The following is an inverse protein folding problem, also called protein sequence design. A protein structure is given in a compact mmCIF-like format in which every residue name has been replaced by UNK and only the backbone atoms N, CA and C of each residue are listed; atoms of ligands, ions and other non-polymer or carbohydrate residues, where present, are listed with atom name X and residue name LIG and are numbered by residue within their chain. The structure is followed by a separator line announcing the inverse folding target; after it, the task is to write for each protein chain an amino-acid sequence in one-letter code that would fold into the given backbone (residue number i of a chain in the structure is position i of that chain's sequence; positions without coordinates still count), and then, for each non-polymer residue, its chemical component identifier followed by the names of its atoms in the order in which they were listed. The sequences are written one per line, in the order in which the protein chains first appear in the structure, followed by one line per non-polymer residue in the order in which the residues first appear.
data_IF_454298329617
#
_entry.id   IF_454298329617
#
_cell.length_a   1.000
_cell.length_b   1.000
_cell.length_c   1.000
_cell.angle_alpha   90.00
_cell.angle_beta   90.00
_cell.angle_gamma   90.00
#
_symmetry.space_group_name_H-M   'P 1'
#
loop_
_entity.id
_entity.type
_entity.pdbx_description
1 polymer ?
#
# COMPACT_ATOMS: atom_id res chain seq x y z
N UNK A 1 9.06 0.23 -27.72
CA UNK A 1 8.66 1.22 -27.02
C UNK A 1 8.18 0.37 -25.34
N UNK A 2 8.68 1.37 -24.15
CA UNK A 2 8.88 1.13 -22.82
C UNK A 2 8.42 1.90 -21.95
N UNK A 3 7.53 1.99 -21.19
CA UNK A 3 6.34 2.46 -20.29
C UNK A 3 7.83 2.45 -18.88
N UNK A 4 7.49 3.69 -18.18
CA UNK A 4 8.92 3.39 -17.02
C UNK A 4 7.80 2.47 -15.80
N UNK A 5 8.25 2.07 -15.19
CA UNK A 5 7.56 1.20 -13.80
C UNK A 5 6.51 1.79 -13.33
N UNK A 6 6.40 2.98 -13.21
CA UNK A 6 5.15 3.94 -12.61
C UNK A 6 4.28 4.20 -13.64
N UNK A 7 4.78 3.86 -15.02
CA UNK A 7 3.68 4.36 -16.04
C UNK A 7 2.68 2.68 -16.26
N UNK A 8 3.37 1.85 -16.27
CA UNK A 8 3.26 0.64 -16.26
C UNK A 8 2.19 -0.18 -15.02
N UNK A 9 2.47 0.50 -13.72
CA UNK A 9 1.63 0.74 -12.35
C UNK A 9 0.22 0.87 -12.60
N UNK A 10 0.05 2.54 -13.22
CA UNK A 10 -0.94 2.91 -13.29
C UNK A 10 -1.65 2.53 -14.38
N UNK A 11 -1.28 1.74 -15.71
CA UNK A 11 -1.89 1.23 -15.90
C UNK A 11 -2.58 0.12 -15.80
N UNK A 12 -2.17 -0.56 -15.02
CA UNK A 12 -2.82 -1.95 -14.24
C UNK A 12 -3.66 -1.26 -13.51
N UNK A 13 -3.61 -0.19 -12.67
CA UNK A 13 -4.53 -0.19 -11.76
C UNK A 13 -5.89 0.62 -12.50
N UNK A 14 -5.47 1.46 -13.67
CA UNK A 14 -6.37 1.76 -14.35
C UNK A 14 -7.44 0.62 -15.37
N UNK A 15 -6.87 -0.48 -15.23
CA UNK A 15 -7.28 -1.48 -15.91
C UNK A 15 -8.23 -2.13 -14.70
N UNK A 16 -7.39 -2.29 -13.78
CA UNK A 16 -8.73 -2.69 -12.48
C UNK A 16 -9.83 -2.17 -11.80
N UNK A 17 -9.43 -0.63 -12.36
CA UNK A 17 -10.85 0.27 -12.07
C UNK A 17 -11.65 -0.10 -12.93
N UNK A 18 -11.69 -0.69 -14.15
CA UNK A 18 -12.50 -0.53 -15.22
C UNK A 18 -13.23 -1.95 -14.55
N UNK A 19 -13.02 -2.59 -14.17
CA UNK A 19 -13.71 -3.95 -13.51
C UNK A 19 -14.84 -3.51 -12.65
N UNK A 20 -14.21 -2.05 -11.93
CA UNK A 20 -15.42 -2.06 -10.81
C UNK A 20 -15.44 -2.74 -9.77
N UNK A 21 -14.01 -2.90 -8.95
CA UNK A 21 -14.00 -3.92 -8.23
C UNK A 21 -14.58 -3.67 -6.89
N UNK A 22 -15.08 -4.63 -5.60
CA UNK A 22 -15.15 -3.57 -4.28
C UNK A 22 -13.94 -3.70 -3.57
N UNK A 23 -13.01 -4.87 -3.94
CA UNK A 23 -11.70 -5.11 -2.94
C UNK A 23 -10.46 -4.94 -3.73
N UNK A 24 -9.35 -4.69 -3.58
CA UNK A 24 -8.69 -4.48 -4.49
C UNK A 24 -7.55 -5.04 -4.09
N UNK A 25 -6.72 -5.67 -3.83
CA UNK A 25 -5.57 -6.47 -3.40
C UNK A 25 -4.05 -5.96 -4.23
N UNK A 26 -3.29 -5.39 -3.64
CA UNK A 26 -2.05 -4.97 -4.38
C UNK A 26 -1.06 -5.04 -3.11
N UNK A 27 -0.38 -6.19 -4.06
CA UNK A 27 0.79 -6.71 -3.29
C UNK A 27 2.65 -5.80 -4.08
N UNK A 28 2.99 -4.66 -2.88
CA UNK A 28 4.10 -4.08 -3.13
C UNK A 28 4.14 -3.31 -3.86
N UNK A 29 2.99 -2.57 -4.36
CA UNK A 29 2.53 -2.20 -5.67
C UNK A 29 3.78 -0.84 -6.15
N UNK A 30 4.70 -0.54 -5.48
CA UNK A 30 5.81 -0.02 -5.56
C UNK A 30 7.14 -0.62 -5.95
N UNK A 31 7.23 -1.37 -5.75
CA UNK A 31 8.28 -2.21 -6.11
C UNK A 31 9.44 -1.73 -7.26
N UNK A 32 10.45 -1.49 -6.96
CA UNK A 32 11.25 -1.27 -8.15
C UNK A 32 10.72 0.32 -8.65
N UNK A 33 10.09 0.91 -8.49
CA UNK A 33 9.37 2.60 -8.78
C UNK A 33 10.27 2.95 -8.08
N UNK A 34 10.71 4.42 -9.31
CA UNK A 34 11.11 5.63 -8.59
C UNK A 34 10.63 6.55 -7.69
N UNK A 35 11.01 7.54 -6.84
CA UNK A 35 10.47 7.67 -5.76
C UNK A 35 9.22 9.30 -6.87
N UNK A 36 9.72 9.74 -7.45
CA UNK A 36 8.74 10.68 -8.24
C UNK A 36 7.76 10.07 -8.73
N UNK A 37 7.66 8.76 -9.40
CA UNK A 37 6.40 8.15 -9.30
C UNK A 37 5.75 7.59 -8.14
N UNK A 38 6.33 7.31 -7.24
CA UNK A 38 5.55 6.69 -6.14
C UNK A 38 4.69 7.60 -5.81
N UNK A 39 4.67 9.25 -5.01
CA UNK A 39 3.47 9.32 -5.24
C UNK A 39 2.51 9.64 -5.90
N UNK A 40 2.76 9.65 -7.16
CA UNK A 40 1.22 9.81 -8.04
C UNK A 40 0.65 8.16 -8.10
N UNK A 41 1.41 6.85 -7.85
CA UNK A 41 0.52 5.98 -7.17
C UNK A 41 -0.24 5.58 -6.01
N UNK A 42 0.65 6.12 -5.11
CA UNK A 42 -0.27 6.97 -3.63
C UNK A 42 -1.32 7.46 -4.18
N UNK A 43 -1.28 8.39 -4.73
CA UNK A 43 -2.44 9.23 -4.76
C UNK A 43 -3.61 8.58 -5.99
N UNK A 44 -3.20 7.70 -6.43
CA UNK A 44 -4.11 6.79 -7.29
C UNK A 44 -4.76 5.66 -6.56
N UNK A 45 -4.21 5.06 -5.66
CA UNK A 45 -4.66 3.96 -4.10
C UNK A 45 -5.62 4.82 -3.55
N UNK A 46 -5.06 6.03 -2.69
CA UNK A 46 -5.98 7.00 -2.20
C UNK A 46 -7.61 7.26 -2.66
N UNK A 47 -7.66 7.86 -4.16
CA UNK A 47 -8.58 8.03 -4.64
C UNK A 47 -9.43 6.54 -5.04
N UNK A 48 -8.92 5.85 -4.70
CA UNK A 48 -9.70 4.02 -5.45
C UNK A 48 -10.12 4.07 -4.22
N UNK A 49 -9.74 4.12 -2.99
CA UNK A 49 -9.95 3.81 -1.72
C UNK A 49 -11.42 5.03 -1.11
N UNK A 50 -11.05 6.30 -1.65
CA UNK A 50 -12.39 7.18 -1.45
C UNK A 50 -13.50 6.97 -2.23
N UNK A 51 -13.28 6.64 -3.35
CA UNK A 51 -14.38 5.79 -4.02
C UNK A 51 -15.27 4.63 -3.63
N UNK A 52 -14.74 4.48 -2.53
CA UNK A 52 -15.35 3.32 -1.43
C UNK A 52 -14.66 1.88 -2.12
N UNK A 53 -13.58 2.12 -2.44
CA UNK A 53 -13.18 0.46 -2.52
C UNK A 53 -12.18 -0.21 -1.47
N UNK A 54 -12.51 -1.47 -1.00
CA UNK A 54 -12.05 -1.71 -0.08
C UNK A 54 -10.03 -2.14 -0.16
N UNK A 55 -9.09 -1.71 -0.22
CA UNK A 55 -7.90 -2.02 -0.29
C UNK A 55 -6.94 -2.96 0.69
N UNK A 56 -6.71 -3.82 0.18
CA UNK A 56 -5.75 -4.43 1.20
C UNK A 56 -4.34 -4.11 0.48
N UNK A 57 -3.50 -3.61 1.27
CA UNK A 57 -2.32 -3.24 0.86
C UNK A 57 -1.02 -4.34 1.90
N UNK A 58 -0.09 -4.67 0.77
CA UNK A 58 1.13 -5.73 0.88
C UNK A 58 2.03 -5.25 1.01
N UNK A 59 2.71 -4.64 1.93
CA UNK A 59 4.07 -3.56 1.67
C UNK A 59 5.57 -3.75 2.84
N UNK A 60 6.36 -4.25 2.14
CA UNK A 60 7.44 -4.11 3.23
C UNK A 60 8.15 -2.49 3.12
N UNK A 61 7.48 -1.82 3.02
CA UNK A 61 8.14 -0.14 2.97
C UNK A 61 6.68 0.45 3.97
N UNK A 62 7.61 0.95 4.99
CA UNK A 62 6.81 1.56 5.88
C UNK A 62 6.20 2.69 5.66
N UNK A 63 7.24 3.81 5.32
CA UNK A 63 6.78 4.63 4.64
C UNK A 63 5.14 4.69 4.03
N UNK A 64 5.61 3.67 2.89
CA UNK A 64 4.36 3.48 2.49
C UNK A 64 2.82 3.09 2.89
N UNK A 65 3.33 2.24 4.08
CA UNK A 65 2.19 1.75 4.65
C UNK A 65 1.51 3.13 5.37
N UNK A 66 2.26 3.98 6.25
CA UNK A 66 2.07 5.08 6.89
C UNK A 66 1.27 5.86 6.01
N UNK A 67 1.87 6.36 5.06
CA UNK A 67 1.01 7.33 4.09
C UNK A 67 -0.39 7.09 3.72
N UNK A 68 -0.53 5.66 3.32
CA UNK A 68 -1.69 5.26 3.04
C UNK A 68 -2.83 4.17 4.01
N UNK A 69 -2.14 3.80 4.51
CA UNK A 69 -3.63 2.67 5.39
C UNK A 69 -4.14 3.88 6.47
N UNK A 70 -5.62 3.22 6.72
CA UNK A 70 -6.44 3.22 7.50
C UNK A 70 -6.12 2.21 8.65
N UNK A 71 -5.64 0.94 8.46
CA UNK A 71 -5.31 0.45 9.65
C UNK A 71 -4.35 -0.84 9.41
N UNK A 72 -3.52 -0.77 9.96
CA UNK A 72 -2.15 -1.60 9.87
C UNK A 72 -2.07 -3.08 10.68
N UNK A 73 -1.89 -3.83 9.88
CA UNK A 73 -1.67 -5.17 10.52
C UNK A 73 -0.47 -5.69 10.18
N UNK A 74 0.32 -6.16 11.02
CA UNK A 74 1.72 -6.29 11.21
C UNK A 74 1.90 -7.77 11.45
N UNK A 75 2.95 -8.86 10.16
CA UNK A 75 2.96 -9.50 10.40
C UNK A 75 4.56 -9.94 10.22
N UNK A 76 4.65 -11.26 11.15
CA UNK A 76 5.99 -11.63 11.36
C UNK A 76 6.27 -12.93 10.80
N UNK A 77 7.02 -13.71 10.42
CA UNK A 77 7.58 -15.49 10.31
C UNK A 77 5.84 -15.66 9.87
N UNK A 78 5.23 -14.88 9.59
CA UNK A 78 3.74 -15.84 9.08
C UNK A 78 2.53 -15.41 10.36
N UNK A 79 2.93 -14.90 10.95
CA UNK A 79 1.83 -14.76 12.59
C UNK A 79 1.71 -12.93 12.36
N UNK A 80 0.39 -12.92 13.08
CA UNK A 80 0.38 -11.26 13.05
C UNK A 80 0.44 -10.89 14.50
N UNK A 81 1.11 -9.96 14.52
CA UNK A 81 2.14 -9.31 15.63
C UNK A 81 0.90 -8.93 16.12
N UNK A 82 0.23 -7.80 15.36
CA UNK A 82 -0.95 -6.57 15.78
C UNK A 82 -1.37 -6.06 15.13
N UNK A 83 -1.99 -4.61 15.85
CA UNK A 83 -3.04 -3.86 14.67
C UNK A 83 -2.70 -2.69 15.36
N UNK A 84 -2.46 -1.65 14.26
CA UNK A 84 -2.14 -0.04 14.67
C UNK A 84 -3.44 0.18 14.03
N UNK A 85 -3.82 1.64 14.45
CA UNK A 85 -4.11 2.77 13.52
C UNK A 85 -3.39 3.34 12.51
N UNK A 86 -3.82 3.74 11.51
CA UNK A 86 -3.09 4.64 10.31
C UNK A 86 -2.06 5.21 10.93
N UNK A 87 -3.09 6.24 11.44
CA UNK A 87 -3.23 7.95 12.00
C UNK A 87 -2.28 7.87 13.02
N UNK A 88 -1.11 8.43 13.15
CA UNK A 88 -0.51 8.21 14.46
C UNK A 88 0.14 7.61 14.63
N UNK A 89 0.26 6.37 13.70
CA UNK A 89 1.46 5.21 14.28
C UNK A 89 2.57 6.09 13.27
N UNK A 90 3.38 5.97 14.66
CA UNK A 90 5.04 5.91 14.00
C UNK A 90 5.65 4.63 13.13
N UNK A 91 6.45 4.71 12.49
CA UNK A 91 7.83 3.92 12.02
C UNK A 91 8.10 2.57 12.77
N UNK A 92 8.90 3.55 14.31
CA UNK A 92 9.43 3.13 15.05
C UNK A 92 7.99 2.46 16.32
N UNK A 93 7.23 2.28 16.52
CA UNK A 93 5.68 1.37 16.42
C UNK A 93 5.86 0.05 16.15
N UNK A 94 5.85 0.28 14.25
CA UNK A 94 5.83 -1.01 13.51
C UNK A 94 6.80 -1.86 13.58
N UNK A 95 8.32 -1.24 13.72
CA UNK A 95 9.34 -2.06 13.89
C UNK A 95 9.42 -2.75 15.46
N UNK A 96 8.59 -1.92 16.45
CA UNK A 96 8.91 -2.78 17.66
C UNK A 96 7.82 -3.54 17.71
N UNK A 97 6.85 -3.82 16.87
CA UNK A 97 5.59 -4.74 17.17
C UNK A 97 5.86 -6.05 16.45
N UNK A 98 6.61 -5.49 14.99
CA UNK A 98 7.52 -6.83 14.28
C UNK A 98 8.32 -7.30 15.38
N UNK A 99 9.50 -6.64 16.21
CA UNK A 99 9.97 -7.20 16.56
C UNK A 99 9.69 -8.16 17.21
N UNK A 100 8.40 -8.06 18.13
CA UNK A 100 8.07 -9.08 19.19
C UNK A 100 7.70 -8.71 20.68
N UNK A 101 8.44 -7.68 20.93
CA UNK A 101 8.90 -7.09 22.28
C UNK A 101 7.74 -6.63 22.86
#
# INVERSE_FOLDING_TARGET
RYLSGGNQQKVVLAKWLLRNPRILMLDEPTRGIDVGSKDEIYGMIASLAEQGIAILLLSSEIPEVLSLAHRIVVLKDGEVRGELPGKGTTQNEILMMAAGE
#
